data_IF_316985271268
#
_entry.id   IF_316985271268
#
_cell.length_a   1.000
_cell.length_b   1.000
_cell.length_c   1.000
_cell.angle_alpha   90.00
_cell.angle_beta   90.00
_cell.angle_gamma   90.00
#
_symmetry.space_group_name_H-M   'P 1'
#
loop_
_entity.id
_entity.type
_entity.pdbx_description
1 polymer ?
#
# COMPACT_ATOMS: atom_id res chain seq x y z
N UNK A 1 5.04 10.58 25.40
CA UNK A 1 5.81 10.42 24.31
C UNK A 1 6.39 10.03 23.02
N UNK A 2 6.19 10.26 22.15
CA UNK A 2 5.69 9.82 21.13
C UNK A 2 6.81 8.66 20.21
N UNK A 3 6.86 7.58 20.01
CA UNK A 3 7.31 6.85 19.36
C UNK A 3 7.38 6.60 18.46
N UNK A 4 7.82 6.84 17.33
CA UNK A 4 8.00 6.74 15.50
C UNK A 4 8.45 5.26 15.67
N UNK A 5 8.07 4.19 14.76
CA UNK A 5 7.96 2.80 14.69
C UNK A 5 8.74 2.52 13.42
N UNK A 6 8.16 3.66 11.89
CA UNK A 6 8.47 3.50 10.66
C UNK A 6 8.36 4.17 9.61
N UNK A 7 8.58 4.45 8.59
CA UNK A 7 8.19 5.59 7.58
C UNK A 7 7.84 4.53 6.23
N UNK A 8 6.50 5.52 6.03
CA UNK A 8 5.73 4.64 4.77
C UNK A 8 5.74 5.86 3.97
N UNK A 9 5.82 5.69 2.73
CA UNK A 9 5.11 6.91 1.61
C UNK A 9 5.57 5.96 -0.06
N UNK A 10 5.36 6.69 -0.84
CA UNK A 10 5.61 6.07 -2.08
C UNK A 10 7.40 6.44 -2.29
N UNK A 11 7.88 5.63 -2.99
CA UNK A 11 9.22 5.04 -3.19
C UNK A 11 10.09 6.64 -3.58
N UNK A 12 9.61 7.19 -4.95
CA UNK A 12 10.32 8.42 -4.95
C UNK A 12 10.71 9.80 -3.88
N UNK A 13 9.20 9.24 -3.19
CA UNK A 13 9.40 10.17 -1.66
C UNK A 13 10.07 10.09 -0.67
N UNK A 14 9.97 8.48 -0.50
CA UNK A 14 11.28 7.60 0.47
C UNK A 14 12.39 7.91 0.09
N UNK A 15 13.12 7.85 -1.60
CA UNK A 15 14.08 8.00 -1.50
C UNK A 15 15.33 9.38 -1.32
N UNK A 16 13.82 10.24 -1.91
CA UNK A 16 14.41 11.63 -1.43
C UNK A 16 14.66 12.08 -0.24
N UNK A 17 13.75 11.43 0.70
CA UNK A 17 13.80 11.49 2.23
C UNK A 17 15.31 10.67 2.72
N UNK A 18 15.30 9.66 2.39
CA UNK A 18 16.75 8.39 2.87
C UNK A 18 17.99 9.25 1.80
N UNK A 19 18.10 10.07 1.44
CA UNK A 19 19.12 10.38 0.45
C UNK A 19 19.46 9.22 0.13
N UNK A 20 18.85 8.43 -1.29
CA UNK A 20 18.99 7.19 -1.90
C UNK A 20 18.38 7.13 -3.25
N UNK A 21 19.48 6.43 -4.22
CA UNK A 21 18.96 6.50 -5.43
C UNK A 21 17.87 5.99 -5.62
N UNK A 22 17.25 6.62 -6.70
CA UNK A 22 15.62 6.19 -7.54
C UNK A 22 15.61 4.90 -7.65
N UNK A 23 14.27 4.42 -8.17
CA UNK A 23 14.32 3.20 -8.37
C UNK A 23 14.76 2.36 -9.43
N UNK A 24 15.18 3.54 -10.53
CA UNK A 24 15.56 3.23 -11.64
C UNK A 24 17.09 3.03 -11.77
N UNK A 25 17.91 3.12 -10.40
CA UNK A 25 19.69 3.18 -10.11
C UNK A 25 20.24 1.49 -10.27
N UNK A 26 21.51 1.69 -10.21
CA UNK A 26 21.92 0.27 -10.28
C UNK A 26 21.66 -0.06 -9.18
N UNK A 27 22.13 0.35 -7.43
CA UNK A 27 21.21 -0.61 -6.09
C UNK A 27 20.31 0.55 -5.32
N UNK A 28 19.02 0.42 -5.82
CA UNK A 28 18.23 1.12 -5.45
C UNK A 28 17.16 0.40 -4.55
N UNK A 29 17.69 -0.98 -3.92
CA UNK A 29 16.92 -1.44 -2.98
C UNK A 29 17.23 -0.63 -1.33
N UNK A 30 16.62 -0.85 -0.64
CA UNK A 30 16.98 -0.18 0.62
C UNK A 30 17.34 -1.18 1.69
N UNK A 31 16.83 -2.34 1.17
CA UNK A 31 17.33 -3.72 1.93
C UNK A 31 18.00 -4.74 2.10
N UNK A 32 18.83 -4.57 0.87
CA UNK A 32 19.90 -5.48 0.01
C UNK A 32 20.93 -5.14 -1.20
N UNK A 33 21.45 -6.15 -1.05
CA UNK A 33 22.95 -5.22 -2.15
C UNK A 33 22.78 -5.32 -4.07
N UNK A 34 21.50 -6.16 -3.85
CA UNK A 34 21.18 -5.97 -5.58
C UNK A 34 21.50 -4.65 -6.15
N UNK A 35 21.68 -5.73 -7.00
CA UNK A 35 22.59 -4.81 -8.72
C UNK A 35 21.72 -5.01 -9.66
N UNK A 36 20.67 -3.83 -10.45
CA UNK A 36 19.86 -4.10 -11.75
C UNK A 36 20.68 -3.44 -12.62
N UNK A 37 20.05 -4.44 -13.86
CA UNK A 37 20.81 -4.50 -15.13
C UNK A 37 20.30 -3.34 -15.99
N UNK A 38 20.81 -3.21 -17.32
CA UNK A 38 20.11 -1.89 -17.57
C UNK A 38 19.32 -2.76 -19.26
N UNK A 39 18.34 -3.06 -19.64
CA UNK A 39 18.32 -3.94 -20.58
C UNK A 39 16.84 -3.45 -21.54
N UNK A 40 17.21 -2.83 -22.73
CA UNK A 40 15.82 -2.20 -23.58
C UNK A 40 15.22 -0.84 -23.05
N UNK A 41 16.32 0.00 -22.31
CA UNK A 41 15.99 1.26 -21.64
C UNK A 41 15.23 1.42 -20.63
N UNK A 42 15.54 0.56 -19.52
CA UNK A 42 15.15 -0.17 -18.54
C UNK A 42 15.56 -0.92 -17.64
N UNK A 43 15.50 -0.45 -16.72
CA UNK A 43 16.43 -1.55 -15.15
C UNK A 43 15.47 -2.41 -14.68
N UNK A 44 16.14 -3.35 -14.80
CA UNK A 44 15.76 -5.10 -14.84
C UNK A 44 16.69 -5.41 -13.19
N UNK A 45 16.16 -6.55 -11.84
CA UNK A 45 16.36 -6.68 -10.87
C UNK A 45 16.18 -8.02 -11.28
N UNK A 46 17.10 -8.89 -11.59
CA UNK A 46 16.90 -10.79 -11.78
C UNK A 46 16.66 -10.88 -10.59
N UNK A 47 15.96 -12.38 -10.26
CA UNK A 47 15.87 -12.97 -8.84
C UNK A 47 17.30 -13.63 -8.63
N UNK A 48 17.65 -13.59 -7.56
CA UNK A 48 19.00 -14.01 -7.04
C UNK A 48 18.73 -14.35 -5.45
N UNK A 49 19.19 -15.60 -5.16
CA UNK A 49 19.02 -16.01 -3.94
C UNK A 49 19.48 -15.32 -2.74
N UNK A 50 20.94 -15.40 -3.30
CA UNK A 50 22.45 -14.94 -2.50
C UNK A 50 22.76 -13.41 -2.34
N UNK A 51 22.12 -12.83 -2.64
CA UNK A 51 21.74 -11.37 -2.44
C UNK A 51 21.70 -11.18 -0.94
N UNK A 52 23.21 -10.05 -0.54
CA UNK A 52 23.25 -9.60 0.97
C UNK A 52 21.96 -8.68 1.15
N UNK A 53 21.62 -9.18 2.54
CA UNK A 53 20.78 -7.92 2.99
C UNK A 53 21.45 -6.82 3.95
N UNK A 54 21.08 -5.57 4.11
CA UNK A 54 21.68 -4.41 4.65
C UNK A 54 21.43 -4.23 5.85
N UNK A 55 22.56 -4.65 7.13
CA UNK A 55 22.37 -4.26 8.10
C UNK A 55 22.33 -2.13 7.95
N UNK A 56 21.67 -2.14 9.38
CA UNK A 56 21.29 -0.83 10.08
C UNK A 56 22.85 0.06 10.21
N UNK A 57 24.34 -1.20 10.37
CA UNK A 57 25.43 -0.44 10.55
C UNK A 57 25.65 -0.20 8.88
N UNK A 58 25.54 -1.33 8.66
CA UNK A 58 25.93 -1.22 7.02
C UNK A 58 25.10 0.23 6.04
N UNK A 59 24.24 0.75 6.41
CA UNK A 59 23.55 1.81 5.69
C UNK A 59 24.09 2.83 6.41
N UNK A 60 24.29 2.87 7.87
CA UNK A 60 24.93 4.10 8.26
C UNK A 60 26.69 4.48 7.85
N UNK A 61 27.22 3.53 7.74
CA UNK A 61 28.41 3.01 6.83
C UNK A 61 28.63 3.60 5.46
N UNK A 62 27.78 3.13 4.69
CA UNK A 62 27.16 4.08 3.54
C UNK A 62 27.04 4.94 2.98
N UNK A 63 25.94 5.34 3.88
CA UNK A 63 25.73 7.14 3.93
C UNK A 63 26.85 8.48 4.63
N UNK A 64 27.17 7.34 5.37
CA UNK A 64 28.33 8.61 6.19
C UNK A 64 29.58 9.00 4.41
N UNK A 65 30.24 7.83 4.07
CA UNK A 65 31.06 7.52 2.80
C UNK A 65 30.72 8.31 2.28
N UNK A 66 29.22 7.91 1.46
CA UNK A 66 28.47 8.42 0.01
C UNK A 66 29.17 10.15 0.42
N UNK A 67 28.33 10.64 1.94
CA UNK A 67 28.42 12.43 2.25
C UNK A 67 30.15 12.74 1.93
N UNK A 68 31.23 12.05 3.11
CA UNK A 68 32.14 12.29 2.85
C UNK A 68 32.71 12.37 1.54
N UNK A 69 32.56 11.48 0.27
CA UNK A 69 33.21 11.87 -0.91
C UNK A 69 32.59 12.23 -2.11
N UNK A 70 31.09 12.83 -1.19
CA UNK A 70 30.48 13.88 -2.45
C UNK A 70 29.80 13.08 -3.71
N UNK A 71 29.89 11.47 -3.57
CA UNK A 71 29.44 10.59 -4.48
C UNK A 71 28.81 9.78 -3.75
N UNK A 72 27.98 8.65 -4.63
CA UNK A 72 26.75 7.98 -4.16
C UNK A 72 27.63 6.39 -4.12
N UNK A 73 27.41 5.82 -2.90
CA UNK A 73 27.91 4.76 -2.15
C UNK A 73 27.11 4.00 -2.37
N UNK A 74 27.14 2.37 -3.07
CA UNK A 74 26.36 1.30 -2.55
C UNK A 74 24.39 2.07 -2.71
N UNK A 75 24.00 3.11 -3.48
CA UNK A 75 22.60 3.32 -4.13
C UNK A 75 22.72 4.71 -2.77
N UNK A 76 23.39 5.02 -1.98
CA UNK A 76 22.98 6.05 -0.84
C UNK A 76 23.65 7.72 -1.57
N UNK A 77 23.39 8.12 -1.13
CA UNK A 77 24.13 9.62 -1.25
C UNK A 77 24.86 10.61 -0.22
N UNK A 78 23.79 10.10 0.50
CA UNK A 78 24.35 10.25 2.06
C UNK A 78 23.31 10.02 3.28
N UNK A 79 24.10 11.11 4.62
CA UNK A 79 22.67 10.82 5.18
C UNK A 79 21.37 10.86 5.23
N UNK A 80 20.14 10.14 5.69
CA UNK A 80 18.80 10.80 5.75
C UNK A 80 19.05 11.89 6.15
N UNK A 81 17.70 12.64 5.90
CA UNK A 81 17.13 13.58 6.31
C UNK A 81 16.25 13.14 7.50
N UNK A 82 15.63 11.70 7.77
CA UNK A 82 15.09 11.46 8.88
C UNK A 82 15.95 11.23 10.24
N UNK A 83 16.91 11.26 9.91
CA UNK A 83 18.39 10.73 11.14
C UNK A 83 18.38 12.26 12.19
N UNK A 84 17.53 12.99 11.41
CA UNK A 84 17.87 14.71 12.03
C UNK A 84 16.73 14.75 12.70
N UNK A 85 15.67 14.21 12.44
CA UNK A 85 14.58 14.02 13.02
C UNK A 85 13.58 13.43 14.14
N UNK A 86 13.88 12.39 13.77
CA UNK A 86 13.46 10.79 14.53
C UNK A 86 14.97 9.67 14.74
N UNK A 87 14.85 9.19 15.51
CA UNK A 87 15.91 8.32 16.13
C UNK A 87 15.32 6.58 15.67
N UNK A 88 15.23 6.41 14.08
CA UNK A 88 14.72 5.37 13.70
C UNK A 88 15.85 4.68 12.88
N UNK A 89 16.05 2.77 13.25
CA UNK A 89 17.39 1.79 12.66
C UNK A 89 16.48 1.99 11.16
N UNK A 90 17.34 2.61 10.10
CA UNK A 90 17.35 1.89 8.65
C UNK A 90 18.60 0.84 8.23
N UNK A 91 17.92 0.24 7.19
CA UNK A 91 16.58 0.41 6.81
C UNK A 91 15.42 -0.09 7.40
N UNK A 92 15.77 -0.89 8.49
CA UNK A 92 14.65 -1.84 9.38
C UNK A 92 13.84 -0.83 9.48
N UNK A 93 13.24 0.30 9.47
CA UNK A 93 12.03 1.32 10.03
C UNK A 93 11.33 1.90 8.60
N UNK A 94 11.86 1.11 7.37
CA UNK A 94 11.24 1.53 6.09
C UNK A 94 9.83 0.49 6.31
N UNK A 95 9.07 0.96 5.63
CA UNK A 95 7.55 0.50 5.26
C UNK A 95 7.61 0.49 3.84
N UNK A 96 7.63 -0.98 3.04
CA UNK A 96 7.32 -0.88 1.74
C UNK A 96 5.86 -0.50 1.95
N UNK A 97 5.22 0.21 0.83
CA UNK A 97 4.06 0.77 0.86
C UNK A 97 3.25 -0.14 -0.30
N UNK A 98 2.42 -0.88 0.57
CA UNK A 98 1.08 -2.02 -0.54
C UNK A 98 0.61 -1.28 -1.38
N UNK A 99 0.07 -0.03 -1.16
CA UNK A 99 -0.56 0.37 -2.37
C UNK A 99 0.48 0.92 -3.66
N UNK A 100 1.22 1.87 -3.50
CA UNK A 100 2.17 2.30 -4.49
C UNK A 100 2.96 1.08 -5.34
N UNK A 101 3.27 -0.17 -4.38
CA UNK A 101 4.31 -0.77 -4.65
C UNK A 101 3.60 -2.22 -5.09
N UNK A 102 2.64 -2.56 -4.34
CA UNK A 102 1.60 -4.37 -4.83
C UNK A 102 0.73 -4.05 -6.17
N UNK A 103 -0.57 -2.83 -5.38
CA UNK A 103 -1.22 -2.30 -6.50
C UNK A 103 -1.18 -1.71 -7.89
N UNK A 104 -0.75 -0.17 -7.49
CA UNK A 104 -0.46 0.46 -8.41
C UNK A 104 0.60 0.29 -9.58
N UNK A 105 1.93 0.01 -8.84
CA UNK A 105 3.22 -0.51 -9.19
C UNK A 105 2.85 -1.91 -9.86
N UNK A 106 3.15 -3.00 -9.40
CA UNK A 106 3.12 -4.48 -10.08
C UNK A 106 2.03 -4.98 -10.67
N UNK A 107 1.08 -5.06 -9.78
CA UNK A 107 -0.46 -5.61 -10.27
C UNK A 107 -0.57 -5.04 -11.40
N UNK A 108 -0.91 -3.84 -11.40
CA UNK A 108 -1.57 -3.07 -12.58
C UNK A 108 -0.45 -3.15 -13.62
N UNK A 109 0.83 -2.97 -13.34
CA UNK A 109 1.59 -3.81 -14.48
C UNK A 109 1.65 -5.23 -15.54
N UNK A 110 1.55 -5.99 -14.72
CA UNK A 110 1.53 -7.18 -14.81
C UNK A 110 -0.39 -7.05 -15.53
N UNK A 111 -1.25 -6.70 -15.10
CA UNK A 111 -3.10 -6.82 -15.93
C UNK A 111 -2.55 -6.19 -17.06
N UNK A 112 -1.79 -5.17 -17.21
CA UNK A 112 -1.48 -4.34 -18.23
C UNK A 112 -0.77 -4.84 -19.52
N UNK A 113 -0.04 -6.00 -18.88
CA UNK A 113 1.08 -6.54 -20.06
C UNK A 113 0.15 -8.24 -20.82
N UNK A 114 -0.60 -8.37 -19.52
CA UNK A 114 -1.56 -9.56 -20.18
C UNK A 114 -2.63 -9.27 -20.74
N UNK A 115 -3.04 -7.81 -20.46
CA UNK A 115 -4.33 -7.23 -21.05
C UNK A 115 -3.33 -6.86 -23.26
N UNK A 116 -2.57 -6.08 -23.09
CA UNK A 116 -2.24 -5.94 -24.38
C UNK A 116 -1.18 -6.90 -24.94
N UNK A 117 -0.26 -7.78 -24.34
CA UNK A 117 0.19 -8.80 -25.27
C UNK A 117 -0.14 -10.45 -25.50
N UNK A 118 -1.17 -10.55 -24.65
CA UNK A 118 -2.12 -12.25 -25.08
C UNK A 118 -3.15 -11.23 -25.76
N UNK A 119 -3.86 -10.58 -25.39
CA UNK A 119 -5.62 -10.45 -25.38
C UNK A 119 -5.96 -9.54 -26.83
N UNK A 120 -6.26 -10.43 -27.40
CA UNK A 120 -6.58 -9.86 -29.28
C UNK A 120 -7.91 -8.75 -29.00
N UNK A 121 -7.80 -7.64 -29.87
CA UNK A 121 -9.01 -6.93 -29.80
C UNK A 121 -10.75 -7.02 -29.99
N UNK A 122 -10.62 -8.37 -30.05
CA UNK A 122 -12.09 -8.67 -29.87
C UNK A 122 -12.05 -9.45 -28.53
N UNK A 123 -11.33 -10.12 -28.02
CA UNK A 123 -11.21 -10.64 -26.51
C UNK A 123 -10.84 -9.66 -25.52
N UNK A 124 -10.47 -7.98 -25.63
CA UNK A 124 -10.18 -7.08 -25.56
C UNK A 124 -11.73 -6.68 -25.10
N UNK A 125 -12.32 -6.85 -26.13
CA UNK A 125 -13.75 -6.29 -26.18
C UNK A 125 -15.14 -6.77 -25.07
N UNK A 126 -14.37 -8.16 -25.20
CA UNK A 126 -15.34 -9.28 -24.29
C UNK A 126 -15.15 -9.25 -22.66
N UNK A 127 -13.87 -9.23 -22.45
CA UNK A 127 -12.88 -8.69 -21.51
C UNK A 127 -13.45 -7.42 -20.86
N UNK A 128 -13.52 -6.35 -21.21
CA UNK A 128 -14.00 -5.01 -20.86
C UNK A 128 -15.23 -5.23 -20.70
N UNK A 129 -16.78 -5.33 -21.49
CA UNK A 129 -18.04 -5.88 -20.85
C UNK A 129 -18.09 -6.98 -19.69
N UNK A 130 -17.50 -8.16 -19.57
CA UNK A 130 -17.26 -8.82 -18.27
C UNK A 130 -16.87 -8.17 -17.23
N UNK A 131 -16.05 -7.17 -17.51
CA UNK A 131 -15.52 -6.56 -15.76
C UNK A 131 -16.80 -5.27 -15.68
N UNK A 132 -16.84 -4.93 -16.60
CA UNK A 132 -18.21 -3.92 -16.18
C UNK A 132 -19.09 -4.29 -15.84
N UNK A 133 -19.81 -5.67 -16.40
CA UNK A 133 -20.97 -6.49 -15.90
C UNK A 133 -20.50 -6.84 -14.12
N UNK A 134 -19.77 -7.10 -13.99
CA UNK A 134 -19.35 -7.83 -12.51
C UNK A 134 -20.15 -6.98 -11.72
N UNK A 135 -20.60 -8.05 -11.04
CA UNK A 135 -21.48 -7.83 -9.97
C UNK A 135 -20.72 -7.40 -8.67
N UNK A 136 -20.24 -6.58 -8.03
CA UNK A 136 -19.41 -6.79 -6.46
C UNK A 136 -20.82 -6.97 -5.37
N UNK A 137 -20.84 -7.24 -4.25
CA UNK A 137 -20.99 -7.40 -3.16
C UNK A 137 -20.84 -5.75 -2.56
N UNK A 138 -22.77 -5.19 -1.91
CA UNK A 138 -22.57 -3.36 -1.43
C UNK A 138 -21.74 -2.84 -0.89
N UNK A 139 -21.14 -3.46 -0.08
CA UNK A 139 -20.01 -2.38 0.56
C UNK A 139 -18.64 -1.87 -0.14
N UNK A 140 -18.73 -2.55 -1.29
CA UNK A 140 -17.92 -2.03 -2.65
C UNK A 140 -17.95 -0.53 -3.31
N UNK A 141 -17.79 0.09 -2.53
CA UNK A 141 -18.34 1.44 -3.14
C UNK A 141 -17.51 1.91 -4.56
N UNK A 142 -16.96 1.20 -4.98
CA UNK A 142 -16.87 1.80 -6.44
C UNK A 142 -16.67 0.01 -7.39
N UNK A 143 -17.05 0.44 -8.41
CA UNK A 143 -17.22 -0.40 -10.19
C UNK A 143 -15.56 -0.50 -10.43
N UNK A 144 -15.16 -1.47 -10.90
CA UNK A 144 -14.05 -1.93 -11.76
C UNK A 144 -14.56 -0.84 -13.05
N UNK A 145 -13.43 -0.29 -13.58
CA UNK A 145 -13.02 0.16 -14.55
C UNK A 145 -12.11 -0.98 -15.65
N UNK A 146 -11.77 -0.37 -16.98
CA UNK A 146 -11.34 -1.01 -17.80
C UNK A 146 -9.63 -0.62 -18.01
N UNK A 147 -8.64 -1.80 -18.64
CA UNK A 147 -7.66 -1.40 -18.39
C UNK A 147 -7.19 -0.30 -19.55
N UNK A 148 -7.84 -0.06 -20.63
CA UNK A 148 -7.55 1.15 -21.63
C UNK A 148 -7.60 2.11 -20.71
N UNK A 149 -8.42 2.52 -19.27
CA UNK A 149 -8.05 3.59 -18.78
C UNK A 149 -6.81 4.36 -18.10
N UNK A 150 -6.38 5.19 -18.16
CA UNK A 150 -4.99 5.64 -17.87
C UNK A 150 -4.61 5.74 -16.33
N UNK A 151 -6.16 6.01 -15.82
CA UNK A 151 -5.99 6.25 -14.29
C UNK A 151 -6.75 5.26 -13.96
N UNK A 152 -6.41 4.07 -13.32
CA UNK A 152 -7.08 3.02 -12.32
C UNK A 152 -7.00 3.45 -11.02
N UNK A 153 -7.69 3.55 -10.26
CA UNK A 153 -7.59 3.28 -8.98
C UNK A 153 -6.92 2.17 -8.12
N UNK A 154 -5.95 2.93 -7.07
CA UNK A 154 -5.65 1.35 -6.33
C UNK A 154 -6.86 0.19 -5.58
N UNK A 155 -7.65 0.96 -5.45
CA UNK A 155 -8.97 0.35 -4.93
C UNK A 155 -9.69 -0.79 -5.92
N UNK A 156 -9.99 0.03 -7.39
CA UNK A 156 -10.27 -0.93 -8.19
C UNK A 156 -9.44 -2.01 -8.37
N UNK A 157 -7.80 -1.96 -8.63
CA UNK A 157 -6.78 -2.47 -8.74
C UNK A 157 -6.93 -3.43 -7.81
N UNK A 158 -6.82 -3.92 -6.50
CA UNK A 158 -6.98 -4.39 -5.37
C UNK A 158 -8.78 -5.32 -5.94
N UNK A 159 -9.46 -4.94 -5.55
CA UNK A 159 -10.56 -5.40 -5.60
C UNK A 159 -10.67 -6.26 -6.86
N UNK A 160 -10.70 -6.17 -8.21
CA UNK A 160 -9.78 -7.22 -9.62
C UNK A 160 -9.16 -7.47 -9.21
N UNK A 161 -8.30 -7.66 -8.25
CA UNK A 161 -6.68 -8.61 -8.47
C UNK A 161 -7.20 -9.91 -7.10
N UNK A 162 -7.83 -8.93 -6.46
CA UNK A 162 -8.10 -10.38 -4.99
C UNK A 162 -9.29 -10.92 -5.30
N UNK A 163 -10.50 -10.41 -6.27
CA UNK A 163 -12.21 -11.36 -6.43
C UNK A 163 -11.93 -11.73 -8.16
N UNK A 164 -11.66 -11.36 -8.97
CA UNK A 164 -11.95 -11.30 -10.19
C UNK A 164 -11.58 -11.80 -10.87
N UNK A 165 -9.69 -11.31 -11.05
CA UNK A 165 -8.63 -11.59 -11.80
C UNK A 165 -8.62 -13.07 -12.65
N UNK A 166 -8.30 -13.89 -11.68
CA UNK A 166 -8.14 -15.31 -12.08
C UNK A 166 -9.39 -15.66 -13.07
N UNK A 167 -10.42 -15.97 -12.28
CA UNK A 167 -11.67 -16.54 -12.76
C UNK A 167 -11.86 -15.91 -14.48
N UNK A 168 -11.48 -14.46 -14.65
CA UNK A 168 -11.42 -13.86 -15.90
C UNK A 168 -10.75 -14.24 -17.38
N UNK A 169 -9.61 -14.23 -16.77
CA UNK A 169 -8.47 -14.52 -17.58
C UNK A 169 -8.18 -15.66 -17.71
N UNK A 170 -8.94 -16.95 -17.30
CA UNK A 170 -8.60 -18.27 -17.33
C UNK A 170 -9.24 -18.83 -18.46
N UNK A 171 -10.36 -18.13 -19.22
CA UNK A 171 -10.93 -18.32 -20.37
C UNK A 171 -10.06 -17.68 -21.92
N UNK A 172 -8.80 -17.20 -21.24
CA UNK A 172 -8.38 -16.45 -22.24
C UNK A 172 -6.99 -16.75 -22.74
N UNK A 173 -6.04 -16.69 -21.34
CA UNK A 173 -5.15 -17.07 -21.28
C UNK A 173 -4.76 -18.46 -21.37
N UNK A 174 -3.40 -18.95 -21.62
CA UNK A 174 -2.71 -20.33 -21.14
C UNK A 174 -2.67 -20.41 -19.88
N UNK A 175 -2.91 -22.33 -19.33
CA UNK A 175 -2.87 -22.54 -17.73
C UNK A 175 -1.87 -22.20 -17.29
N UNK A 176 -0.37 -22.43 -18.13
CA UNK A 176 0.49 -21.74 -16.89
C UNK A 176 0.88 -20.75 -16.77
N UNK A 177 0.18 -19.32 -17.47
CA UNK A 177 0.42 -18.24 -17.33
C UNK A 177 -0.51 -17.63 -16.58
N UNK A 178 -1.74 -18.28 -16.21
CA UNK A 178 -2.88 -18.16 -15.07
C UNK A 178 -2.29 -18.82 -13.99
N UNK A 179 -1.68 -20.01 -13.96
CA UNK A 179 -1.09 -20.72 -12.55
C UNK A 179 -0.07 -19.77 -12.28
N UNK A 180 0.66 -19.19 -12.51
CA UNK A 180 1.87 -17.97 -12.23
C UNK A 180 1.48 -16.97 -12.04
N UNK A 181 0.25 -16.21 -12.64
CA UNK A 181 -0.69 -15.34 -11.81
C UNK A 181 -0.95 -15.27 -10.51
N UNK A 182 -1.71 -16.90 -10.52
CA UNK A 182 -2.30 -16.87 -9.48
C UNK A 182 -0.93 -17.64 -7.89
N UNK A 183 0.11 -17.43 -8.51
CA UNK A 183 1.18 -17.55 -7.30
C UNK A 183 1.49 -16.32 -6.49
N UNK A 184 1.27 -15.25 -7.51
CA UNK A 184 1.13 -13.90 -6.92
C UNK A 184 -0.61 -13.21 -6.30
N UNK A 185 -1.19 -13.88 -6.63
CA UNK A 185 -2.33 -13.47 -6.25
C UNK A 185 -2.63 -13.89 -4.78
N UNK A 186 -2.71 -15.70 -5.06
CA UNK A 186 -2.41 -16.30 -4.06
C UNK A 186 -1.45 -15.64 -2.81
N UNK A 187 -0.11 -15.41 -2.91
CA UNK A 187 1.11 -15.28 -1.72
C UNK A 187 1.00 -13.93 -1.55
N UNK A 188 -0.12 -12.45 -1.88
CA UNK A 188 -0.19 -11.53 -1.65
C UNK A 188 -1.42 -11.65 -0.44
N UNK A 189 -2.50 -12.71 -1.28
CA UNK A 189 -3.57 -12.57 -0.29
C UNK A 189 -3.21 -13.30 1.00
N UNK A 190 -2.79 -14.61 0.67
CA UNK A 190 -2.45 -14.78 2.18
C UNK A 190 -1.42 -14.25 3.05
N UNK A 191 -0.48 -13.58 2.51
CA UNK A 191 -0.22 -12.39 3.32
C UNK A 191 -0.29 -11.21 4.18
N UNK A 192 -1.64 -10.87 3.15
CA UNK A 192 -2.74 -9.66 3.73
C UNK A 192 -3.58 -10.46 4.69
N UNK A 193 -3.40 -11.86 5.01
CA UNK A 193 -4.54 -12.33 6.34
C UNK A 193 -4.15 -12.73 7.60
N UNK A 194 -2.29 -12.50 7.43
CA UNK A 194 -2.11 -12.79 8.71
C UNK A 194 -1.67 -11.83 9.77
N UNK A 195 -2.63 -11.66 10.74
CA UNK A 195 -2.29 -11.57 11.52
C UNK A 195 -2.32 -12.06 13.17
N UNK A 196 -1.20 -12.13 14.11
CA UNK A 196 -0.96 -13.12 14.86
C UNK A 196 -1.88 -12.70 16.13
N UNK A 197 -2.74 -13.10 16.59
CA UNK A 197 -3.42 -12.80 17.70
C UNK A 197 -3.03 -13.71 18.77
N UNK A 198 -1.85 -12.80 19.32
CA UNK A 198 -2.14 -12.82 20.75
C UNK A 198 -3.21 -11.25 21.67
N UNK A 199 -4.05 -12.14 22.14
CA UNK A 199 -4.82 -11.56 23.38
C UNK A 199 -5.91 -10.34 22.99
N UNK A 200 -6.91 -10.40 22.75
CA UNK A 200 -8.37 -9.32 22.38
C UNK A 200 -8.23 -8.51 21.29
N UNK A 201 -9.46 -8.89 20.77
CA UNK A 201 -9.85 -8.15 19.51
C UNK A 201 -9.47 -7.23 19.08
N UNK A 202 -9.50 -7.78 17.31
CA UNK A 202 -9.83 -6.83 16.68
C UNK A 202 -8.72 -6.25 15.62
N UNK A 203 -8.28 -6.98 14.54
CA UNK A 203 -8.20 -6.26 13.31
C UNK A 203 -7.97 -7.47 12.17
N UNK A 204 -8.41 -6.56 11.07
CA UNK A 204 -8.20 -6.60 9.50
C UNK A 204 -9.02 -8.30 8.89
N UNK A 205 -10.75 -8.16 9.28
CA UNK A 205 -11.74 -9.01 8.83
C UNK A 205 -11.93 -9.21 7.41
N UNK A 206 -10.99 -8.59 6.45
CA UNK A 206 -11.49 -7.97 4.87
C UNK A 206 -11.34 -9.18 3.62
N UNK A 207 -10.43 -10.44 4.13
CA UNK A 207 -10.57 -11.20 2.86
C UNK A 207 -10.46 -12.75 3.00
N UNK A 208 -11.43 -12.80 4.10
CA UNK A 208 -12.18 -14.45 4.38
C UNK A 208 -10.58 -15.60 5.38
N UNK A 209 -11.91 -15.83 6.65
CA UNK A 209 -11.29 -16.97 7.19
C UNK A 209 -10.59 -17.09 8.23
N UNK A 210 -10.51 -17.58 9.40
CA UNK A 210 -9.21 -18.11 10.05
C UNK A 210 -7.94 -18.12 9.40
N UNK A 211 -6.77 -18.02 9.46
CA UNK A 211 -5.75 -18.57 8.81
C UNK A 211 -5.91 -20.50 8.72
N UNK A 212 -6.20 -20.53 7.31
CA UNK A 212 -6.57 -21.42 6.72
C UNK A 212 -5.64 -22.91 6.99
N UNK A 213 -4.15 -22.26 7.18
CA UNK A 213 -2.71 -23.22 7.06
C UNK A 213 -2.10 -22.52 8.54
N UNK A 214 -2.97 -21.67 9.85
CA UNK A 214 -2.29 -21.53 11.13
C UNK A 214 -0.84 -20.63 10.78
N UNK A 215 -0.11 -20.97 11.21
CA UNK A 215 1.11 -20.38 11.59
C UNK A 215 1.87 -20.31 10.16
N UNK A 216 1.91 -21.87 9.33
CA UNK A 216 2.70 -22.07 8.25
C UNK A 216 2.56 -20.94 6.97
N UNK A 217 1.16 -20.44 7.02
CA UNK A 217 0.66 -19.39 5.90
C UNK A 217 1.29 -18.27 5.94
N UNK A 218 2.55 -17.73 7.00
CA UNK A 218 3.53 -17.04 5.98
C UNK A 218 4.84 -17.30 5.04
N UNK A 219 4.68 -18.89 5.36
CA UNK A 219 5.98 -19.74 4.79
C UNK A 219 5.25 -19.96 3.59
N UNK A 220 4.46 -20.52 3.32
CA UNK A 220 3.67 -21.03 2.31
C UNK A 220 3.62 -19.51 1.33
N UNK A 221 2.67 -18.10 1.70
CA UNK A 221 3.05 -17.14 1.12
C UNK A 221 4.78 -16.72 0.69
N UNK A 222 5.69 -16.94 1.35
CA UNK A 222 7.09 -16.49 0.59
C UNK A 222 7.07 -17.36 -0.59
N UNK A 223 6.82 -18.71 -0.01
CA UNK A 223 7.61 -19.56 -1.17
C UNK A 223 6.55 -19.65 -2.86
N UNK A 224 5.40 -18.80 -2.48
CA UNK A 224 4.62 -18.57 -3.47
C UNK A 224 5.47 -17.37 -4.57
N UNK A 225 5.18 -16.01 -3.73
CA UNK A 225 6.31 -15.11 -4.12
C UNK A 225 7.71 -15.17 -4.39
N UNK A 226 8.52 -15.78 -3.70
CA UNK A 226 9.68 -16.41 -4.61
C UNK A 226 9.51 -17.46 -5.40
N UNK A 227 8.89 -18.39 -5.89
CA UNK A 227 8.71 -18.99 -7.29
C UNK A 227 7.87 -18.14 -8.12
N UNK A 228 7.05 -17.13 -7.90
CA UNK A 228 6.52 -16.00 -8.48
C UNK A 228 7.80 -15.58 -9.25
N UNK A 229 8.76 -14.83 -8.46
CA UNK A 229 10.00 -13.70 -8.67
C UNK A 229 10.35 -14.44 -9.84
N UNK A 230 10.84 -15.70 -9.25
CA UNK A 230 12.07 -16.38 -9.93
C UNK A 230 12.03 -16.86 -11.46
N UNK A 231 10.78 -17.18 -11.55
CA UNK A 231 9.98 -18.05 -13.09
C UNK A 231 9.43 -16.65 -13.70
N UNK A 232 9.65 -15.31 -13.07
CA UNK A 232 9.12 -13.68 -14.19
C UNK A 232 9.68 -13.28 -15.17
N UNK A 233 10.71 -14.15 -15.57
CA UNK A 233 10.99 -13.25 -16.72
C UNK A 233 10.76 -14.27 -18.08
N UNK A 234 10.14 -15.43 -17.69
CA UNK A 234 9.53 -16.47 -18.29
C UNK A 234 8.27 -16.22 -19.05
N UNK A 235 7.48 -15.38 -18.15
CA UNK A 235 6.09 -14.97 -18.47
C UNK A 235 5.97 -13.88 -18.77
N UNK A 236 7.04 -12.53 -18.31
CA UNK A 236 6.64 -11.28 -18.54
C UNK A 236 8.53 -10.61 -18.60
N UNK A 237 8.12 -10.75 -19.73
CA UNK A 237 9.44 -10.23 -20.23
C UNK A 237 9.90 -8.69 -20.35
N UNK A 238 10.65 -7.97 -19.48
CA UNK A 238 10.88 -6.92 -19.47
C UNK A 238 9.87 -6.06 -18.22
N UNK A 239 9.65 -6.96 -17.24
CA UNK A 239 8.81 -6.23 -16.00
C UNK A 239 9.15 -6.46 -14.71
N UNK A 240 10.55 -7.26 -14.52
CA UNK A 240 11.23 -7.89 -12.99
C UNK A 240 11.75 -6.01 -12.79
N UNK A 241 11.32 -4.94 -12.67
CA UNK A 241 11.54 -3.91 -12.12
C UNK A 241 11.66 -3.83 -10.57
N UNK A 242 12.01 -2.46 -9.83
CA UNK A 242 12.41 -2.29 -8.80
C UNK A 242 10.92 -3.02 -7.67
N UNK A 243 9.96 -2.42 -7.82
CA UNK A 243 8.92 -2.79 -7.31
C UNK A 243 8.43 -4.62 -6.69
N UNK A 244 8.84 -5.29 -8.31
CA UNK A 244 8.81 -7.02 -8.28
C UNK A 244 9.63 -6.80 -7.04
N UNK A 245 11.02 -6.75 -6.91
CA UNK A 245 11.84 -6.87 -6.08
C UNK A 245 11.67 -7.00 -5.09
N UNK A 246 10.87 -5.92 -4.21
CA UNK A 246 10.67 -5.10 -3.22
C UNK A 246 9.82 -5.86 -2.56
N UNK A 247 9.26 -6.76 -3.33
CA UNK A 247 7.90 -8.12 -2.75
C UNK A 247 8.95 -9.07 -2.24
N UNK A 248 10.26 -9.09 -2.79
CA UNK A 248 10.95 -10.47 -1.86
C UNK A 248 11.07 -10.14 -0.77
N UNK A 249 11.45 -8.91 -0.04
CA UNK A 249 11.48 -8.70 1.15
C UNK A 249 10.24 -8.49 2.11
N UNK A 250 8.77 -8.53 1.89
CA UNK A 250 7.35 -8.78 2.81
C UNK A 250 7.83 -9.80 3.70
N UNK A 251 8.62 -10.42 3.91
CA UNK A 251 8.61 -11.11 4.53
C UNK A 251 9.47 -10.88 6.20
N UNK A 252 10.38 -9.94 5.71
CA UNK A 252 11.14 -9.65 6.69
C UNK A 252 10.37 -8.19 6.79
N UNK A 253 9.54 -7.86 6.33
CA UNK A 253 8.75 -6.32 6.27
C UNK A 253 7.45 -7.04 7.23
N UNK A 254 7.52 -8.29 7.32
CA UNK A 254 6.21 -8.41 7.78
C UNK A 254 6.18 -8.60 9.07
N UNK A 255 7.92 -9.41 9.47
CA UNK A 255 7.71 -10.12 10.87
C UNK A 255 8.61 -8.72 11.49
N UNK A 256 8.60 -7.50 10.83
CA UNK A 256 8.42 -6.24 11.70
C UNK A 256 8.12 -5.44 12.06
N UNK A 257 6.54 -5.40 10.66
CA UNK A 257 5.31 -4.67 11.02
C UNK A 257 4.25 -4.97 10.98
N UNK A 258 3.71 -6.22 11.08
CA UNK A 258 2.95 -7.28 10.64
C UNK A 258 2.09 -6.72 9.33
N UNK A 259 0.83 -6.80 9.27
CA UNK A 259 0.12 -6.69 8.45
C UNK A 259 0.73 -5.59 7.34
N UNK A 260 1.01 -5.32 6.12
CA UNK A 260 1.04 -4.22 5.71
C UNK A 260 0.21 -3.76 4.62
N UNK A 261 -0.80 -4.68 4.56
CA UNK A 261 -2.22 -3.71 4.00
C UNK A 261 -3.12 -3.09 5.49
N UNK A 262 -2.22 -3.27 6.77
CA UNK A 262 -2.91 -2.01 8.09
C UNK A 262 -2.16 -0.94 7.85
N UNK A 263 -0.97 -1.15 7.27
CA UNK A 263 0.62 0.08 7.71
C UNK A 263 0.06 0.20 5.89
N UNK A 264 -0.82 1.32 5.66
CA UNK A 264 -0.66 1.40 3.57
C UNK A 264 -0.79 2.92 4.02
N UNK A 265 -0.40 3.50 2.63
CA UNK A 265 -0.84 5.01 2.49
C UNK A 265 -2.28 5.39 1.56
N UNK A 266 -3.25 4.13 1.99
CA UNK A 266 -4.67 4.64 1.28
C UNK A 266 -4.97 6.20 2.16
N UNK A 267 -5.50 6.31 3.28
CA UNK A 267 -5.95 7.24 3.95
C UNK A 267 -5.03 8.46 3.69
N UNK A 268 -3.63 8.86 3.50
CA UNK A 268 -3.01 9.50 2.90
C UNK A 268 -3.63 10.19 1.19
N UNK A 269 -3.51 9.56 0.82
CA UNK A 269 -3.96 9.23 -0.40
C UNK A 269 -5.26 9.98 -0.75
N UNK A 270 -6.01 9.28 0.01
CA UNK A 270 -7.74 10.06 0.15
C UNK A 270 -7.20 11.59 0.62
N UNK A 271 -6.72 12.08 1.90
CA UNK A 271 -6.35 13.30 1.85
C UNK A 271 -5.61 14.06 1.32
N UNK A 272 -4.52 13.67 0.72
CA UNK A 272 -3.91 14.75 -0.05
C UNK A 272 -5.01 14.92 -1.38
N UNK A 273 -5.98 13.97 -1.90
CA UNK A 273 -7.22 14.01 -2.79
C UNK A 273 -8.06 15.61 -2.23
N UNK A 274 -8.23 15.60 -0.78
CA UNK A 274 -8.90 16.66 -0.35
C UNK A 274 -8.41 17.82 -0.19
N UNK A 275 -6.68 17.98 0.43
CA UNK A 275 -5.68 19.14 0.58
C UNK A 275 -5.21 19.77 -0.80
N UNK A 276 -5.58 18.84 -1.70
CA UNK A 276 -4.93 19.37 -3.42
C UNK A 276 -6.66 20.22 -3.85
N UNK A 277 -7.55 19.97 -3.29
CA UNK A 277 -8.97 20.80 -3.43
C UNK A 277 -8.84 21.98 -2.92
N UNK A 278 -8.22 22.57 -1.69
CA UNK A 278 -7.92 23.65 -0.79
C UNK A 278 -7.25 24.54 -1.35
N UNK A 279 -6.35 23.74 -2.29
CA UNK A 279 -5.68 25.41 -3.09
C UNK A 279 -6.21 25.49 -4.33
N UNK A 280 -6.29 27.06 -4.76
CA UNK A 280 -6.56 27.90 -5.72
C UNK A 280 -5.40 28.66 -6.13
N UNK A 281 -4.71 28.08 -6.98
CA UNK A 281 -3.72 28.76 -7.83
C UNK A 281 -2.05 28.44 -7.24
N UNK A 282 -1.42 29.23 -7.94
CA UNK A 282 0.05 28.34 -7.91
C UNK A 282 1.00 29.43 -6.68
N UNK A 283 0.75 30.46 -6.21
CA UNK A 283 1.04 31.71 -4.99
C UNK A 283 0.24 30.69 -3.61
N UNK A 284 0.84 31.01 -2.36
CA UNK A 284 0.74 31.42 -1.06
C UNK A 284 -0.11 29.64 -1.19
N UNK A 285 0.12 28.85 -1.51
CA UNK A 285 0.07 27.30 -0.78
C UNK A 285 -0.54 26.90 0.73
N UNK A 286 0.45 27.14 1.24
CA UNK A 286 0.69 27.13 2.64
C UNK A 286 -0.44 28.05 3.51
N UNK A 287 -0.36 29.37 3.15
CA UNK A 287 -1.02 30.14 3.88
C UNK A 287 -2.72 29.80 3.19
N UNK A 288 -3.20 29.49 2.20
CA UNK A 288 -4.17 28.89 1.79
C UNK A 288 -4.56 27.87 2.62
N UNK A 289 -3.80 26.78 2.40
CA UNK A 289 -3.89 25.48 3.51
C UNK A 289 -4.72 26.02 4.86
N UNK A 290 -3.91 26.81 5.55
CA UNK A 290 -3.45 27.20 6.85
C UNK A 290 -5.10 28.13 7.62
N UNK A 291 -5.49 28.63 6.29
CA UNK A 291 -6.73 29.78 6.38
C UNK A 291 -8.43 28.76 6.31
N UNK A 292 -7.91 27.47 5.32
CA UNK A 292 -9.11 26.63 5.33
C UNK A 292 -9.14 25.78 6.13
N UNK A 293 -8.09 25.20 6.95
CA UNK A 293 -8.07 24.05 8.10
C UNK A 293 -8.28 24.75 9.15
N UNK A 294 -8.05 26.15 9.61
CA UNK A 294 -8.64 26.95 10.39
C UNK A 294 -9.99 27.33 10.64
N UNK A 295 -10.82 27.23 9.33
CA UNK A 295 -11.83 27.66 9.50
C UNK A 295 -12.63 26.26 9.34
N UNK A 296 -12.10 25.14 9.41
CA UNK A 296 -12.78 24.20 9.44
C UNK A 296 -12.52 23.49 10.66
N UNK A 297 -11.58 23.72 11.61
CA UNK A 297 -11.55 23.43 12.90
C UNK A 297 -12.52 24.28 13.60
N UNK A 298 -12.53 26.14 12.95
CA UNK A 298 -13.63 26.78 13.77
C UNK A 298 -14.94 25.89 13.72
N UNK A 299 -15.49 25.64 12.53
CA UNK A 299 -17.11 25.28 12.22
C UNK A 299 -16.95 24.22 13.42
N UNK A 300 -16.19 23.05 13.13
CA UNK A 300 -16.44 21.83 14.01
C UNK A 300 -16.29 22.39 15.20
N UNK A 301 -15.68 23.03 15.79
CA UNK A 301 -15.58 23.21 17.18
C UNK A 301 -17.19 23.87 17.76
N UNK A 302 -17.66 25.14 17.07
CA UNK A 302 -19.15 26.13 16.56
C UNK A 302 -20.50 24.42 16.95
N UNK A 303 -20.07 23.53 16.01
CA UNK A 303 -21.20 22.28 15.82
C UNK A 303 -20.80 21.85 17.40
N UNK A 304 -19.76 21.80 17.40
CA UNK A 304 -19.68 21.00 19.29
C UNK A 304 -20.63 21.84 20.32
N UNK A 305 -20.62 23.15 19.88
CA UNK A 305 -20.97 23.98 20.92
C UNK A 305 -22.46 23.94 21.07
N UNK A 306 -23.02 23.88 19.72
CA UNK A 306 -24.38 23.60 19.74
C UNK A 306 -24.77 22.06 19.87
N UNK A 307 -26.13 22.10 20.84
CA UNK A 307 -26.60 20.83 21.19
C UNK A 307 -27.18 20.16 20.02
N UNK A 308 -26.97 19.05 19.82
CA UNK A 308 -27.15 17.89 18.54
C UNK A 308 -28.64 17.88 18.86
N UNK A 309 -29.32 18.67 17.73
CA UNK A 309 -30.59 18.26 17.99
C UNK A 309 -31.13 16.97 16.79
N UNK A 310 -31.12 16.22 17.52
CA UNK A 310 -31.24 14.75 16.65
C UNK A 310 -32.57 14.57 16.40
N UNK A 311 -33.18 15.07 15.25
CA UNK A 311 -34.20 15.00 14.19
C UNK A 311 -34.23 13.29 13.84
N UNK A 312 -34.38 12.25 14.69
CA UNK A 312 -35.19 11.35 14.21
C UNK A 312 -36.35 11.23 13.21
N UNK A 313 -36.18 11.32 11.94
CA UNK A 313 -36.95 10.63 10.61
C UNK A 313 -37.67 9.50 11.51
N UNK A 314 -39.29 9.07 11.92
CA UNK A 314 -40.09 8.51 11.71
C UNK A 314 -41.10 7.87 10.94
N UNK A 315 -41.15 6.68 9.82
CA UNK A 315 -41.78 6.48 8.76
C UNK A 315 -42.67 7.59 8.43
N UNK A 316 -43.59 8.21 8.93
CA UNK A 316 -44.87 8.68 8.94
C UNK A 316 -44.40 10.26 8.84
N UNK A 317 -43.14 10.99 9.02
CA UNK A 317 -43.19 11.85 8.43
C UNK A 317 -43.46 13.21 9.62
N UNK A 318 -43.88 12.83 11.10
CA UNK A 318 -43.74 13.96 11.89
C UNK A 318 -42.54 13.64 12.93
N UNK A 319 -42.22 15.04 13.24
CA UNK A 319 -40.93 15.06 14.05
C UNK A 319 -41.52 15.18 15.51
N UNK A 320 -41.53 14.11 16.60
CA UNK A 320 -42.02 14.41 17.96
C UNK A 320 -40.39 14.99 19.00
N UNK A 321 -40.57 15.71 19.79
CA UNK A 321 -39.98 16.57 20.80
C UNK A 321 -39.33 15.27 22.04
N UNK A 322 -40.38 14.25 22.11
CA UNK A 322 -39.83 13.48 23.61
C UNK A 322 -39.72 12.35 23.19
N UNK A 323 -37.88 12.47 23.76
CA UNK A 323 -37.37 11.49 24.20
C UNK A 323 -36.27 11.60 24.91
N UNK A 324 -35.85 11.67 26.53
CA UNK A 324 -34.93 11.58 27.48
C UNK A 324 -33.52 11.20 26.97
N UNK A 325 -32.09 12.26 27.07
CA UNK A 325 -31.22 11.37 26.74
C UNK A 325 -29.78 10.14 27.19
N UNK A 326 -30.61 9.92 28.31
CA UNK A 326 -29.55 9.20 29.26
C UNK A 326 -29.44 7.59 28.43
N UNK A 327 -30.01 7.31 27.52
CA UNK A 327 -29.85 5.86 26.91
C UNK A 327 -28.64 5.81 26.20
N UNK A 328 -28.30 7.16 25.39
CA UNK A 328 -27.24 7.30 24.94
C UNK A 328 -25.76 7.51 25.30
N UNK A 329 -25.50 7.69 26.40
CA UNK A 329 -24.33 7.92 27.43
C UNK A 329 -24.00 6.91 27.62
N UNK A 330 -24.46 5.70 27.35
CA UNK A 330 -23.46 4.41 27.88
C UNK A 330 -23.10 3.10 26.37
N UNK A 331 -23.06 3.70 25.52
CA UNK A 331 -22.68 3.59 24.64
C UNK A 331 -21.25 3.83 23.91
N UNK A 332 -20.71 5.60 25.16
CA UNK A 332 -19.76 5.94 24.62
C UNK A 332 -18.71 5.86 25.59
N UNK A 333 -19.10 5.48 26.94
CA UNK A 333 -18.43 5.19 28.34
C UNK A 333 -17.52 4.02 28.40
N UNK A 334 -17.50 2.89 27.21
CA UNK A 334 -16.57 1.71 27.15
C UNK A 334 -15.30 1.94 26.82
N UNK A 335 -14.80 3.04 25.82
CA UNK A 335 -13.32 3.23 25.43
C UNK A 335 -12.39 3.76 25.93
N UNK A 336 -12.07 2.93 27.26
CA UNK A 336 -11.02 3.79 27.94
C UNK A 336 -9.82 3.66 27.14
N UNK A 337 -8.76 4.91 27.21
CA UNK A 337 -7.87 5.55 26.12
C UNK A 337 -6.72 4.56 26.30
N UNK A 338 -6.41 3.22 27.56
CA UNK A 338 -5.48 2.76 28.61
C UNK A 338 -4.62 1.44 27.53
N UNK A 339 -4.75 1.12 26.45
CA UNK A 339 -4.58 -0.11 26.07
C UNK A 339 -3.80 0.05 24.29
N UNK A 340 -4.07 1.36 23.61
CA UNK A 340 -3.76 1.59 22.35
C UNK A 340 -2.50 1.76 22.89
N UNK A 341 -1.43 1.02 22.53
CA UNK A 341 0.11 1.52 22.06
C UNK A 341 0.74 1.84 20.88
N UNK A 342 0.07 3.25 20.98
CA UNK A 342 -0.31 4.11 19.49
C UNK A 342 1.40 3.72 18.56
N UNK A 343 1.59 3.09 17.94
CA UNK A 343 2.73 2.61 16.94
C UNK A 343 2.83 4.39 16.08
N UNK A 344 3.36 5.40 15.99
CA UNK A 344 3.20 6.09 14.98
C UNK A 344 4.12 5.84 13.69
N UNK A 345 3.60 5.70 12.79
CA UNK A 345 4.51 5.75 11.70
C UNK A 345 4.07 7.03 10.95
N UNK A 346 5.67 7.69 10.72
CA UNK A 346 5.50 8.84 9.36
C UNK A 346 5.06 8.22 8.20
N UNK A 347 3.83 9.09 7.13
CA UNK A 347 3.64 9.10 6.05
C UNK A 347 4.23 10.07 5.41
N UNK A 348 4.56 9.78 4.33
CA UNK A 348 5.94 10.69 3.83
C UNK A 348 4.96 11.19 2.12
#
# INVERSE_FOLDING_TARGET
>A
MIKVYGVIGDTPALNLILNHKSHVGYSCCWYCHIIGTHIGGKRQYYYDENVSLRSAADFEADSRRAESLGKSVNGRHGTSILKKVVDIPLPDSIVADYLHTTLLGHAKAVCVYLYKQYMRPQERIHFNKKIRAQRFPHFFNRKIRTFEEPYLKATEIRNMFLFCILPMIREILHVDLVAHLALFVLGIRKRLHLMELNNKSSCAKLLHGRPEFGNRTADIANKLLTIYYRDHETFYVGLQNFVLHIHSHFADLYKKHGSLCNINTFSQEDLMGVVSKLKHGANHWADQLVFYLNIDFALNNEVNHTEPTVLIRTPKGVFDNTLMPNELCQVVSSFTPENAFSHVYIHI
#
